data_IF_771382262319
#
_entry.id   IF_771382262319
#
_cell.length_a   1.000
_cell.length_b   1.000
_cell.length_c   1.000
_cell.angle_alpha   90.00
_cell.angle_beta   90.00
_cell.angle_gamma   90.00
#
_symmetry.space_group_name_H-M   'P 1'
#
loop_
_entity.id
_entity.type
_entity.pdbx_description
1 polymer ?
#
# COMPACT_ATOMS: atom_id res chain seq x y z
N UNK A 1 5.09 -2.35 -1.99
CA UNK A 1 4.28 -1.94 -1.02
C UNK A 1 3.84 -0.33 -0.73
N UNK A 2 2.63 -0.29 -0.51
CA UNK A 2 2.23 0.88 -0.48
C UNK A 2 3.12 1.69 0.78
N UNK A 3 3.34 1.54 1.67
CA UNK A 3 3.96 1.72 2.90
C UNK A 3 5.63 2.27 2.23
N UNK A 4 5.81 1.49 1.15
CA UNK A 4 7.06 1.84 0.83
C UNK A 4 7.53 2.91 -0.73
N UNK A 5 6.07 3.59 -1.00
CA UNK A 5 5.83 3.69 -2.12
C UNK A 5 5.26 5.94 -1.45
N UNK A 6 4.36 5.59 -1.16
CA UNK A 6 3.42 6.88 -1.02
C UNK A 6 3.43 7.51 0.56
N UNK A 7 3.34 6.21 1.09
CA UNK A 7 2.84 6.38 2.94
C UNK A 7 3.81 5.98 3.65
N UNK A 8 4.54 6.77 4.06
CA UNK A 8 5.75 6.77 5.29
C UNK A 8 5.14 6.63 6.42
N UNK A 9 5.45 5.48 7.22
CA UNK A 9 5.41 5.43 8.36
C UNK A 9 6.32 5.65 9.71
N UNK A 10 5.93 6.56 10.47
CA UNK A 10 6.76 7.22 11.16
C UNK A 10 6.82 6.22 12.40
N UNK A 11 5.79 5.19 13.08
CA UNK A 11 6.13 4.42 14.01
C UNK A 11 6.69 3.26 13.83
N UNK A 12 6.49 2.80 12.15
CA UNK A 12 7.70 1.84 11.47
C UNK A 12 8.75 2.26 11.97
N UNK A 13 9.35 3.46 11.21
CA UNK A 13 10.83 4.03 11.48
C UNK A 13 10.87 4.19 13.14
N UNK A 14 10.33 4.66 14.09
CA UNK A 14 10.59 5.41 15.13
C UNK A 14 11.16 3.51 15.91
N UNK A 15 10.43 2.57 15.83
CA UNK A 15 10.35 1.20 16.32
C UNK A 15 10.82 0.33 15.60
N UNK A 16 11.87 0.82 14.84
CA UNK A 16 12.66 -0.50 13.61
C UNK A 16 13.42 -1.45 14.59
N UNK A 17 13.10 -2.89 14.10
CA UNK A 17 13.73 -3.32 15.15
C UNK A 17 13.04 -4.10 16.37
N UNK A 18 12.49 -3.35 16.88
CA UNK A 18 11.27 -3.72 18.15
C UNK A 18 10.25 -4.60 17.78
N UNK A 19 10.44 -5.38 19.23
CA UNK A 19 9.04 -6.37 18.82
C UNK A 19 7.76 -5.60 18.52
N UNK A 20 6.89 -6.32 17.95
CA UNK A 20 5.19 -5.57 17.70
C UNK A 20 4.26 -6.38 17.78
N UNK A 21 3.15 -5.47 18.78
CA UNK A 21 2.01 -6.52 19.01
C UNK A 21 1.56 -7.65 18.14
N UNK A 22 0.95 -8.64 18.01
CA UNK A 22 0.08 -9.32 17.33
C UNK A 22 -1.77 -8.82 17.48
N UNK A 23 -1.90 -8.31 16.51
CA UNK A 23 -3.59 -7.28 16.73
C UNK A 23 -4.63 -8.23 16.66
N UNK A 24 -4.04 -9.79 15.83
CA UNK A 24 -5.39 -10.53 15.56
C UNK A 24 -4.69 -12.17 15.84
N UNK A 25 -5.70 -12.82 16.63
CA UNK A 25 -5.02 -14.05 17.09
C UNK A 25 -5.19 -15.04 16.13
N UNK A 26 -5.42 -15.10 14.86
CA UNK A 26 -6.04 -15.70 13.84
C UNK A 26 -4.51 -15.29 12.82
N UNK A 27 -3.66 -13.67 13.01
CA UNK A 27 -2.38 -13.57 12.13
C UNK A 27 -1.28 -14.43 12.98
N UNK A 28 -1.67 -14.96 14.30
CA UNK A 28 -0.28 -15.80 15.02
C UNK A 28 -0.05 -16.36 14.37
N UNK A 29 -0.88 -17.44 13.55
CA UNK A 29 -0.48 -18.84 12.73
C UNK A 29 0.31 -18.19 11.72
N UNK A 30 0.41 -17.31 10.61
CA UNK A 30 1.34 -16.65 9.81
C UNK A 30 2.41 -16.30 9.79
N UNK A 31 2.69 -15.73 11.31
CA UNK A 31 3.56 -15.05 11.27
C UNK A 31 4.65 -16.29 12.84
N UNK A 32 5.49 -16.31 12.40
CA UNK A 32 6.60 -17.17 13.17
C UNK A 32 6.99 -15.53 14.64
N UNK A 33 6.75 -16.63 15.55
CA UNK A 33 6.75 -15.83 17.14
C UNK A 33 7.64 -14.65 17.54
N UNK A 34 8.05 -14.11 16.23
CA UNK A 34 9.31 -12.62 16.53
C UNK A 34 8.95 -11.83 14.99
N UNK A 35 7.52 -11.02 15.44
CA UNK A 35 7.16 -9.93 14.40
C UNK A 35 7.79 -8.68 14.61
N UNK A 36 8.72 -8.27 13.78
CA UNK A 36 9.56 -7.32 14.44
C UNK A 36 9.22 -5.92 13.19
N UNK A 37 9.08 -4.73 14.06
CA UNK A 37 8.72 -3.36 12.68
C UNK A 37 9.91 -3.54 12.03
N UNK A 38 9.95 -3.13 10.85
CA UNK A 38 10.44 -2.77 9.95
C UNK A 38 10.42 -1.53 8.88
N UNK A 39 10.96 -0.37 9.62
CA UNK A 39 11.36 0.91 8.42
C UNK A 39 11.53 0.55 6.93
N UNK A 40 11.04 1.47 6.09
CA UNK A 40 10.87 1.66 5.15
C UNK A 40 12.72 2.07 4.68
N UNK A 41 13.30 1.10 3.90
CA UNK A 41 14.94 1.25 3.56
C UNK A 41 14.92 2.26 2.65
N UNK A 42 14.10 3.46 2.01
CA UNK A 42 13.81 3.88 0.97
C UNK A 42 13.43 5.34 1.74
N UNK A 43 14.08 6.39 1.10
CA UNK A 43 14.03 7.79 1.37
C UNK A 43 12.73 8.18 0.22
N UNK A 44 12.01 9.36 1.62
CA UNK A 44 10.84 9.91 1.13
C UNK A 44 11.10 11.22 1.04
N UNK A 45 10.25 12.04 -0.26
CA UNK A 45 10.65 13.37 -0.10
C UNK A 45 9.09 13.92 -0.50
N UNK A 46 9.20 15.40 -0.26
CA UNK A 46 7.38 16.07 -0.33
C UNK A 46 7.20 16.49 -1.66
N UNK A 47 6.58 16.12 -2.60
CA UNK A 47 6.59 16.21 -4.26
C UNK A 47 5.38 17.55 -4.22
N UNK A 48 5.20 18.31 -5.74
CA UNK A 48 3.92 19.31 -5.86
C UNK A 48 3.74 19.93 -4.98
N UNK A 49 2.59 20.67 -5.25
CA UNK A 49 1.93 21.52 -4.43
C UNK A 49 1.19 20.78 -2.74
N UNK A 50 0.90 19.76 -3.41
CA UNK A 50 -0.49 18.84 -2.18
C UNK A 50 1.01 18.56 -1.74
N UNK A 51 2.39 18.66 -1.58
CA UNK A 51 3.33 18.09 -0.67
C UNK A 51 2.95 16.72 -0.74
N UNK A 52 2.81 16.02 -1.26
CA UNK A 52 2.72 14.06 -1.37
C UNK A 52 4.54 14.02 -1.45
N UNK A 53 4.36 12.46 -0.33
CA UNK A 53 5.41 12.20 -0.21
C UNK A 53 5.35 10.56 -0.98
N UNK A 54 6.76 10.79 -1.71
CA UNK A 54 6.98 9.54 -2.75
C UNK A 54 8.46 9.41 -2.71
N UNK A 55 8.46 8.07 -2.68
CA UNK A 55 9.56 7.81 -2.36
C UNK A 55 10.31 7.53 -3.41
N UNK A 56 12.41 7.71 -3.43
CA UNK A 56 12.70 7.70 -4.38
C UNK A 56 13.20 7.08 -5.59
N UNK A 57 12.36 6.17 -5.27
CA UNK A 57 11.98 4.70 -6.44
C UNK A 57 11.40 4.82 -7.40
N UNK A 58 10.85 6.16 -6.84
CA UNK A 58 9.42 6.66 -8.18
C UNK A 58 9.58 8.39 -8.96
N UNK A 59 10.88 8.53 -9.21
CA UNK A 59 11.57 9.93 -9.81
C UNK A 59 10.52 10.32 -10.53
N UNK A 60 10.25 9.60 -11.48
CA UNK A 60 8.96 10.01 -12.68
C UNK A 60 7.65 9.91 -12.07
N UNK A 61 7.21 9.26 -11.27
CA UNK A 61 5.94 9.35 -10.86
C UNK A 61 5.86 10.72 -10.29
N UNK A 62 6.90 10.94 -9.56
CA UNK A 62 7.11 12.47 -8.61
C UNK A 62 6.94 13.45 -9.01
N UNK A 63 7.10 13.87 -10.51
CA UNK A 63 6.76 15.00 -11.32
C UNK A 63 5.37 15.45 -11.11
N UNK A 64 4.51 13.92 -11.48
CA UNK A 64 3.29 14.24 -11.61
C UNK A 64 2.07 14.16 -10.31
N UNK A 65 3.00 14.57 -9.14
CA UNK A 65 2.66 14.46 -7.80
C UNK A 65 1.32 15.07 -7.45
N UNK A 66 0.86 16.23 -8.24
CA UNK A 66 -0.33 17.34 -8.27
C UNK A 66 -1.50 16.41 -9.39
N UNK A 67 -1.19 15.76 -9.92
CA UNK A 67 -2.38 14.96 -10.66
C UNK A 67 -2.35 13.82 -9.93
N UNK A 68 -2.31 13.25 -8.76
CA UNK A 68 -2.15 11.88 -8.02
C UNK A 68 -3.69 12.14 -7.51
N UNK A 69 -4.01 11.09 -7.25
CA UNK A 69 -5.01 11.04 -6.16
C UNK A 69 -4.19 9.64 -5.53
N UNK A 70 -3.82 10.20 -3.90
CA UNK A 70 -3.60 8.65 -3.63
C UNK A 70 -4.25 8.37 -1.95
N UNK A 71 -4.67 7.29 -2.27
CA UNK A 71 -5.60 7.04 -0.95
C UNK A 71 -5.04 5.68 -0.23
N UNK A 72 -4.51 6.19 0.90
CA UNK A 72 -3.74 5.37 1.90
C UNK A 72 -4.74 4.58 2.67
N UNK A 73 -5.68 5.05 2.78
CA UNK A 73 -6.82 3.75 3.91
C UNK A 73 -7.63 2.58 3.11
N UNK A 74 -7.62 2.50 1.86
CA UNK A 74 -8.00 1.50 1.03
C UNK A 74 -7.38 -0.09 1.65
N UNK A 75 -8.69 -1.11 1.90
CA UNK A 75 -8.67 -2.42 3.00
C UNK A 75 -9.33 -3.39 1.34
N UNK A 76 -9.11 -4.72 1.63
CA UNK A 76 -9.52 -5.63 1.03
C UNK A 76 -10.41 -6.78 2.00
N UNK A 77 -11.44 -7.07 1.59
CA UNK A 77 -12.02 -8.00 2.31
C UNK A 77 -11.23 -9.61 2.33
N UNK A 78 -10.50 -9.57 1.76
CA UNK A 78 -9.31 -10.98 1.81
C UNK A 78 -7.93 -10.77 1.72
N UNK A 79 -7.30 -11.19 2.68
CA UNK A 79 -6.11 -11.66 2.75
C UNK A 79 -5.22 -12.26 2.20
N UNK A 80 -5.80 -12.95 0.66
CA UNK A 80 -5.16 -13.48 -0.26
C UNK A 80 -5.11 -12.52 -1.66
N UNK A 81 -4.36 -12.72 -2.10
CA UNK A 81 -3.06 -11.68 -3.28
C UNK A 81 -4.57 -11.59 -4.43
N UNK A 82 -4.83 -12.60 -4.68
CA UNK A 82 -5.52 -12.98 -5.92
C UNK A 82 -6.53 -12.43 -5.48
N UNK A 83 -7.76 -12.65 -4.72
CA UNK A 83 -9.08 -12.22 -4.73
C UNK A 83 -9.32 -11.00 -4.58
N UNK A 84 -8.02 -10.44 -3.49
CA UNK A 84 -7.91 -9.05 -3.19
C UNK A 84 -7.34 -8.13 -4.56
N UNK A 85 -6.80 -8.46 -5.24
CA UNK A 85 -6.30 -7.45 -6.71
C UNK A 85 -7.47 -7.76 -7.14
N UNK A 86 -8.56 -8.89 -7.53
CA UNK A 86 -9.42 -8.28 -8.26
C UNK A 86 -10.78 -7.58 -7.58
N UNK A 87 -10.16 -7.25 -6.12
CA UNK A 87 -11.73 -6.64 -5.38
C UNK A 87 -10.92 -4.95 -5.83
N UNK A 88 -10.20 -4.84 -5.64
CA UNK A 88 -8.97 -3.56 -6.02
C UNK A 88 -9.07 -3.12 -7.50
N UNK A 89 -9.49 -3.48 -8.32
CA UNK A 89 -9.56 -3.48 -9.65
C UNK A 89 -10.41 -3.77 -10.48
N UNK A 90 -11.39 -4.71 -9.89
CA UNK A 90 -13.19 -4.47 -10.50
C UNK A 90 -14.11 -4.54 -9.24
N UNK A 91 -14.15 -4.07 -8.11
CA UNK A 91 -14.66 -4.34 -7.02
C UNK A 91 -15.30 -5.17 -6.52
N UNK A 92 -14.71 -6.36 -7.01
CA UNK A 92 -14.89 -7.85 -6.77
C UNK A 92 -13.89 -8.71 -6.00
N UNK A 93 -14.17 -9.63 -5.42
CA UNK A 93 -12.97 -10.50 -4.85
C UNK A 93 -13.62 -11.79 -5.65
N UNK A 94 -13.99 -11.78 -6.98
CA UNK A 94 -14.19 -12.94 -7.93
C UNK A 94 -13.43 -12.14 -8.98
N UNK A 95 -12.66 -13.16 -10.03
CA UNK A 95 -12.60 -12.97 -11.38
C UNK A 95 -14.16 -12.68 -12.35
N UNK A 96 -13.46 -12.34 -13.53
CA UNK A 96 -14.66 -12.32 -14.68
C UNK A 96 -15.41 -10.81 -14.49
N UNK A 97 -14.91 -10.22 -14.10
CA UNK A 97 -15.73 -8.44 -13.98
C UNK A 97 -13.87 -7.93 -14.75
N UNK A 98 -15.25 -6.69 -15.44
CA UNK A 98 -13.75 -5.34 -16.18
C UNK A 98 -13.61 -4.82 -15.00
N UNK A 99 -12.26 -4.44 -15.15
CA UNK A 99 -11.37 -3.47 -14.27
C UNK A 99 -11.71 -1.82 -15.03
N UNK A 100 -11.85 -0.86 -14.27
CA UNK A 100 -12.29 0.40 -14.82
C UNK A 100 -11.82 0.93 -16.10
N UNK A 101 -10.25 0.80 -16.91
CA UNK A 101 -9.28 0.46 -17.75
C UNK A 101 -10.27 -0.28 -18.78
N UNK A 102 -10.52 -1.24 -18.50
CA UNK A 102 -11.48 -2.29 -19.35
C UNK A 102 -12.99 -1.48 -19.89
N UNK A 103 -13.63 -0.84 -18.95
CA UNK A 103 -15.09 -0.06 -19.20
C UNK A 103 -14.77 1.28 -19.76
N UNK A 104 -13.42 2.31 -19.43
CA UNK A 104 -12.94 3.19 -20.25
C UNK A 104 -12.70 2.87 -21.85
N UNK A 105 -12.09 1.64 -21.80
CA UNK A 105 -11.37 1.26 -23.36
C UNK A 105 -12.74 1.04 -24.20
N UNK A 106 -13.70 0.45 -23.33
CA UNK A 106 -15.01 -0.42 -24.31
C UNK A 106 -16.11 0.55 -25.08
N UNK A 107 -15.87 1.89 -24.24
CA UNK A 107 -17.36 2.59 -24.75
C UNK A 107 -16.95 3.94 -24.10
#
# INVERSE_FOLDING_TARGET
>A
SQVDLFDPKPELTKNDGKPIPVFRPDDAFRVGTRNVALRSPYKFSKHGRSGLDVAETYPEVAKHADELCVIRSLHCESNNHGPAMFQMNSGSVLAGRPCMGSWVSYG
#
